data_IF_806513812672
#
_entry.id   IF_806513812672
#
_cell.length_a   1.000
_cell.length_b   1.000
_cell.length_c   1.000
_cell.angle_alpha   90.00
_cell.angle_beta   90.00
_cell.angle_gamma   90.00
#
_symmetry.space_group_name_H-M   'P 1'
#
loop_
_entity.id
_entity.type
_entity.pdbx_description
1 polymer ?
#
# COMPACT_ATOMS: atom_id res chain seq x y z
N UNK A 1 4.12 -9.41 13.50
CA UNK A 1 4.19 -9.04 12.29
C UNK A 1 5.99 -9.39 11.78
N UNK A 2 6.78 -8.71 12.13
CA UNK A 2 8.27 -8.90 11.97
C UNK A 2 8.84 -10.67 11.89
N UNK A 3 8.28 -11.57 12.79
CA UNK A 3 8.34 -12.69 13.03
C UNK A 3 7.66 -13.78 11.84
N UNK A 4 6.63 -13.24 11.52
CA UNK A 4 5.91 -14.48 10.12
C UNK A 4 6.70 -13.85 8.97
N UNK A 5 7.32 -12.98 8.98
CA UNK A 5 8.16 -12.30 7.73
C UNK A 5 9.77 -12.55 7.60
N UNK A 6 10.14 -12.78 8.78
CA UNK A 6 11.23 -13.57 8.89
C UNK A 6 11.09 -14.98 8.98
N UNK A 7 10.31 -15.44 9.30
CA UNK A 7 10.34 -16.89 9.35
C UNK A 7 10.03 -17.18 7.89
N UNK A 8 9.34 -16.27 6.79
CA UNK A 8 8.93 -16.16 5.47
C UNK A 8 10.64 -16.29 4.81
N UNK A 9 11.37 -15.05 5.21
CA UNK A 9 12.31 -14.89 4.58
C UNK A 9 13.50 -15.13 4.33
N UNK A 10 13.90 -15.98 5.84
CA UNK A 10 15.10 -16.75 5.85
C UNK A 10 14.51 -18.12 4.63
N UNK A 11 13.36 -18.88 5.01
CA UNK A 11 13.29 -19.16 3.95
C UNK A 11 13.85 -19.05 2.11
N UNK A 12 13.13 -17.78 2.14
CA UNK A 12 14.12 -17.62 0.57
C UNK A 12 15.31 -17.03 0.64
N UNK A 13 15.60 -16.99 1.45
CA UNK A 13 18.04 -16.53 1.49
C UNK A 13 18.45 -17.84 1.58
N UNK A 14 17.42 -18.98 2.02
CA UNK A 14 18.19 -20.14 2.08
C UNK A 14 17.83 -20.74 -0.09
N UNK A 15 17.00 -20.43 -0.26
CA UNK A 15 17.25 -20.55 -2.12
C UNK A 15 17.86 -19.61 -2.83
N UNK A 16 17.97 -18.56 -2.07
CA UNK A 16 19.50 -18.01 -2.95
C UNK A 16 20.54 -18.56 -3.24
N UNK A 17 20.98 -19.20 -2.19
CA UNK A 17 22.02 -19.75 -1.94
C UNK A 17 22.64 -21.14 -2.39
N UNK A 18 21.58 -21.85 -2.87
CA UNK A 18 21.81 -22.90 -3.47
C UNK A 18 21.23 -23.37 -5.17
N UNK A 19 22.09 -24.35 -5.72
CA UNK A 19 22.40 -24.02 -6.99
C UNK A 19 20.91 -24.71 -7.95
N UNK A 20 20.06 -23.97 -8.92
CA UNK A 20 19.47 -24.31 -9.60
C UNK A 20 19.65 -25.42 -9.92
N UNK A 21 18.91 -26.64 -9.59
CA UNK A 21 18.44 -27.73 -10.61
C UNK A 21 17.23 -28.43 -9.69
N UNK A 22 16.47 -28.55 -10.32
CA UNK A 22 14.78 -29.36 -9.88
C UNK A 22 14.45 -29.72 -8.61
N UNK A 23 14.09 -29.22 -7.80
CA UNK A 23 13.34 -29.33 -6.35
C UNK A 23 11.94 -29.83 -6.95
N UNK A 24 12.03 -31.20 -6.31
CA UNK A 24 10.35 -31.47 -6.18
C UNK A 24 9.57 -30.88 -5.04
N UNK A 25 8.40 -30.39 -5.35
CA UNK A 25 7.70 -30.10 -4.60
C UNK A 25 7.87 -30.73 -3.29
N UNK A 26 8.03 -32.24 -3.33
CA UNK A 26 8.02 -32.75 -1.97
C UNK A 26 9.33 -32.83 -0.84
N UNK A 27 10.80 -32.51 -1.93
CA UNK A 27 11.61 -32.42 -1.41
C UNK A 27 12.04 -31.46 0.02
N UNK A 28 11.13 -30.04 -0.34
CA UNK A 28 11.15 -28.61 0.30
C UNK A 28 10.46 -29.16 1.25
N UNK A 29 9.32 -29.40 1.31
CA UNK A 29 7.95 -30.09 2.56
C UNK A 29 9.07 -30.97 3.43
N UNK A 30 9.82 -32.07 2.65
CA UNK A 30 10.66 -32.79 3.36
C UNK A 30 11.57 -31.94 4.34
N UNK A 31 12.49 -30.83 3.98
CA UNK A 31 13.52 -29.74 4.12
C UNK A 31 12.92 -29.18 5.36
N UNK A 32 11.28 -28.71 5.07
CA UNK A 32 10.83 -28.31 6.22
C UNK A 32 10.60 -28.73 7.68
N UNK A 33 9.95 -29.76 7.38
CA UNK A 33 9.61 -31.36 8.43
C UNK A 33 10.77 -31.66 8.92
N UNK A 34 11.63 -31.91 8.59
CA UNK A 34 13.26 -32.23 8.73
C UNK A 34 13.69 -31.20 9.78
N UNK A 35 13.42 -29.78 9.72
CA UNK A 35 14.29 -28.56 10.26
C UNK A 35 13.16 -29.02 11.55
N UNK A 36 12.08 -28.73 11.37
CA UNK A 36 11.21 -28.93 12.66
C UNK A 36 11.74 -29.99 13.59
N UNK A 37 12.09 -31.39 12.98
CA UNK A 37 11.91 -32.28 13.78
C UNK A 37 13.69 -32.39 14.64
N UNK A 38 14.76 -31.77 14.32
CA UNK A 38 16.19 -31.45 14.11
C UNK A 38 16.74 -30.20 14.49
N UNK A 39 15.91 -29.16 14.50
CA UNK A 39 16.38 -27.61 14.63
C UNK A 39 15.45 -27.18 16.03
N UNK A 40 16.06 -27.16 17.18
CA UNK A 40 15.15 -26.82 17.95
C UNK A 40 15.13 -25.56 18.12
N UNK A 41 15.60 -24.21 17.52
CA UNK A 41 15.32 -22.81 17.75
C UNK A 41 14.15 -22.88 16.81
N UNK A 42 14.40 -23.60 15.80
CA UNK A 42 13.08 -23.60 14.95
C UNK A 42 11.78 -24.50 15.27
N UNK A 43 12.10 -25.66 16.19
CA UNK A 43 10.81 -25.99 16.33
C UNK A 43 10.19 -24.71 17.52
N UNK A 44 10.79 -24.63 18.25
CA UNK A 44 10.57 -23.60 18.81
C UNK A 44 9.55 -21.69 18.92
N UNK A 45 10.49 -21.80 17.75
CA UNK A 45 9.84 -20.69 17.00
C UNK A 45 8.45 -20.69 15.99
N UNK A 46 8.16 -21.96 15.60
CA UNK A 46 7.51 -22.33 14.86
C UNK A 46 6.05 -22.64 15.61
N UNK A 47 6.51 -23.19 17.07
CA UNK A 47 5.24 -24.27 17.75
C UNK A 47 4.61 -22.13 18.71
N UNK A 48 5.41 -21.72 19.31
CA UNK A 48 5.12 -20.19 19.35
C UNK A 48 4.41 -19.27 18.53
N UNK A 49 5.15 -18.88 17.25
CA UNK A 49 4.34 -18.62 16.14
C UNK A 49 2.84 -18.87 16.12
N UNK A 50 2.68 -20.99 15.63
CA UNK A 50 1.34 -20.99 15.68
C UNK A 50 0.62 -20.64 16.75
N UNK A 51 1.13 -20.76 17.90
CA UNK A 51 0.21 -21.17 19.40
C UNK A 51 -0.46 -19.48 19.17
N UNK A 52 0.84 -18.62 19.20
CA UNK A 52 -0.17 -16.45 19.07
C UNK A 52 -0.55 -16.84 17.91
N UNK A 53 -0.78 -17.45 16.64
CA UNK A 53 -1.70 -16.95 15.84
C UNK A 53 -3.13 -17.73 16.01
N UNK A 54 -2.92 -18.57 16.46
CA UNK A 54 -4.15 -19.84 16.77
C UNK A 54 -4.94 -18.91 17.89
N UNK A 55 -4.29 -18.42 18.80
CA UNK A 55 -4.66 -17.80 19.73
C UNK A 55 -5.38 -16.51 19.28
N UNK A 56 -4.81 -15.41 18.52
CA UNK A 56 -5.37 -14.74 17.71
C UNK A 56 -6.67 -14.80 17.28
N UNK A 57 -6.64 -15.33 16.24
CA UNK A 57 -7.87 -16.12 15.44
C UNK A 57 -8.97 -16.52 16.21
N UNK A 58 -8.42 -17.30 17.28
CA UNK A 58 -9.84 -18.10 18.36
C UNK A 58 -10.72 -16.19 18.79
N UNK A 59 -9.32 -15.39 19.38
CA UNK A 59 -10.13 -14.26 19.90
C UNK A 59 -10.59 -13.66 19.29
N UNK A 60 -10.31 -13.38 18.00
CA UNK A 60 -11.15 -12.75 16.84
C UNK A 60 -12.09 -13.51 16.52
N UNK A 61 -12.75 -14.34 16.16
CA UNK A 61 -13.40 -15.28 16.07
C UNK A 61 -14.75 -15.30 16.89
N UNK A 62 -14.40 -15.30 18.28
CA UNK A 62 -15.12 -15.15 19.54
C UNK A 62 -15.78 -13.20 19.48
N UNK A 63 -14.63 -12.69 19.00
CA UNK A 63 -15.00 -11.00 18.95
C UNK A 63 -16.28 -11.00 17.96
N UNK A 64 -16.03 -11.56 16.83
CA UNK A 64 -16.45 -11.69 15.51
C UNK A 64 -18.51 -12.31 15.97
N UNK A 65 -18.08 -13.37 16.71
CA UNK A 65 -19.20 -13.60 16.99
C UNK A 65 -20.62 -12.81 17.67
N UNK A 66 -19.82 -12.35 18.71
CA UNK A 66 -20.15 -11.32 19.87
C UNK A 66 -20.75 -10.26 19.24
N UNK A 67 -20.52 -9.64 18.08
CA UNK A 67 -20.60 -8.45 17.14
C UNK A 67 -21.83 -8.81 16.29
N UNK A 68 -21.77 -10.04 15.68
CA UNK A 68 -22.82 -10.97 15.09
C UNK A 68 -23.94 -10.89 15.55
N UNK A 69 -23.66 -11.54 17.33
CA UNK A 69 -25.15 -11.72 17.70
C UNK A 69 -25.84 -10.63 18.58
N UNK A 70 -24.41 -9.23 18.58
CA UNK A 70 -25.19 -7.91 19.04
C UNK A 70 -26.12 -7.49 17.96
N UNK A 71 -25.24 -7.23 16.73
CA UNK A 71 -25.95 -6.64 15.33
C UNK A 71 -27.38 -7.23 15.38
N UNK A 72 -27.72 -8.23 15.52
CA UNK A 72 -29.11 -8.91 15.45
C UNK A 72 -29.81 -9.08 16.28
N UNK A 73 -29.49 -8.53 17.82
CA UNK A 73 -30.30 -8.12 18.83
C UNK A 73 -30.61 -6.28 18.39
N UNK A 74 -29.93 -5.97 17.81
CA UNK A 74 -29.92 -4.20 17.97
C UNK A 74 -30.31 -4.06 16.64
N UNK A 75 -30.94 -4.54 15.55
CA UNK A 75 -31.97 -4.35 14.48
C UNK A 75 -32.76 -2.73 14.34
N UNK A 76 -33.21 -2.57 15.60
CA UNK A 76 -33.97 -1.26 16.05
C UNK A 76 -33.26 0.11 16.69
N UNK A 77 -32.22 0.05 16.81
CA UNK A 77 -31.74 1.43 17.35
C UNK A 77 -30.25 1.86 16.44
N UNK A 78 -30.58 3.05 15.45
CA UNK A 78 -29.69 3.68 14.91
C UNK A 78 -28.65 4.62 16.26
N UNK A 79 -27.17 4.38 15.92
CA UNK A 79 -26.15 4.63 16.34
C UNK A 79 -25.96 4.81 17.62
N UNK A 80 -24.45 4.03 18.04
CA UNK A 80 -23.88 4.22 19.24
C UNK A 80 -22.30 4.90 18.77
N UNK A 81 -22.08 6.02 19.38
CA UNK A 81 -20.67 6.28 19.14
C UNK A 81 -19.59 5.70 20.21
N UNK A 82 -18.77 5.00 19.62
CA UNK A 82 -17.30 4.49 20.24
C UNK A 82 -16.62 4.95 21.60
N UNK A 83 -16.69 4.11 22.22
CA UNK A 83 -15.81 4.74 23.57
C UNK A 83 -14.68 3.55 23.92
N UNK A 84 -13.68 4.53 24.61
CA UNK A 84 -12.00 3.46 24.63
C UNK A 84 -12.29 2.27 24.89
N UNK A 85 -12.91 1.60 25.82
CA UNK A 85 -12.70 -0.05 25.80
C UNK A 85 -13.33 -0.48 24.47
N UNK A 86 -13.94 -0.49 23.60
CA UNK A 86 -14.26 -0.71 21.97
C UNK A 86 -12.44 -0.94 21.61
N UNK A 87 -11.24 -0.86 21.60
CA UNK A 87 -10.50 -0.81 21.25
C UNK A 87 -9.80 -2.26 21.48
N UNK A 88 -9.74 -2.88 22.91
CA UNK A 88 -9.82 -4.34 23.43
C UNK A 88 -10.51 -5.31 22.47
N UNK A 89 -11.90 -4.68 21.97
CA UNK A 89 -12.98 -5.32 21.05
C UNK A 89 -12.97 -5.37 19.63
N UNK A 90 -11.44 -5.11 19.57
CA UNK A 90 -11.71 -4.95 17.65
C UNK A 90 -10.80 -6.68 17.38
N UNK A 91 -10.92 -6.76 16.12
CA UNK A 91 -10.75 -7.81 15.27
C UNK A 91 -9.39 -6.94 14.89
N UNK A 92 -8.32 -8.23 14.90
CA UNK A 92 -6.88 -7.82 14.34
C UNK A 92 -6.93 -8.12 13.19
N UNK A 93 -5.53 -7.77 12.54
CA UNK A 93 -5.40 -7.83 11.61
C UNK A 93 -4.51 -9.12 10.60
N UNK A 94 -4.30 -9.35 11.53
CA UNK A 94 -3.43 -11.05 11.70
C UNK A 94 -4.21 -11.48 10.34
N UNK A 95 -5.01 -12.06 10.87
CA UNK A 95 -6.03 -13.20 9.39
C UNK A 95 -6.03 -12.35 8.38
N UNK A 96 -5.57 -11.18 8.36
CA UNK A 96 -5.83 -9.88 6.66
C UNK A 96 -4.16 -10.41 5.95
N UNK A 97 -3.00 -10.41 7.22
CA UNK A 97 -1.55 -10.36 7.11
C UNK A 97 -1.83 -11.81 6.13
N UNK A 98 -2.33 -13.10 6.85
CA UNK A 98 -1.95 -14.75 6.81
C UNK A 98 -2.96 -14.49 5.45
N UNK A 99 -3.93 -14.34 4.83
CA UNK A 99 -4.88 -14.44 3.43
C UNK A 99 -4.06 -14.24 2.73
N UNK A 100 -3.17 -12.88 2.97
CA UNK A 100 -2.51 -12.32 1.96
C UNK A 100 -1.35 -13.16 1.45
N UNK A 101 -0.75 -13.29 2.51
CA UNK A 101 0.77 -14.42 2.75
C UNK A 101 0.19 -15.32 1.60
N UNK A 102 -0.92 -16.01 1.67
CA UNK A 102 -1.20 -16.99 0.53
C UNK A 102 -1.40 -16.91 -0.35
N UNK A 103 -1.85 -15.53 -0.73
CA UNK A 103 -2.30 -15.35 -1.99
C UNK A 103 -0.74 -14.91 -3.00
N UNK A 104 0.46 -14.03 -2.19
CA UNK A 104 1.28 -13.79 -2.86
C UNK A 104 2.16 -14.89 -3.09
N UNK A 105 2.64 -15.98 -1.82
CA UNK A 105 3.28 -16.98 -2.06
C UNK A 105 2.83 -18.75 -2.99
N UNK A 106 1.64 -18.24 -3.64
CA UNK A 106 0.84 -18.79 -4.46
C UNK A 106 1.16 -18.94 -6.03
N UNK A 107 1.94 -17.67 -6.14
CA UNK A 107 2.07 -17.51 -8.16
C UNK A 107 3.42 -18.46 -8.69
N UNK A 108 4.18 -18.63 -7.56
CA UNK A 108 5.58 -19.24 -7.94
C UNK A 108 6.53 -20.03 -7.64
N UNK A 109 5.83 -20.33 -5.79
CA UNK A 109 6.11 -21.73 -5.34
C UNK A 109 5.39 -21.31 -4.00
N UNK A 110 4.83 -22.16 -3.17
CA UNK A 110 4.11 -22.80 -2.44
C UNK A 110 5.41 -22.64 -1.53
N UNK A 111 5.56 -22.30 -0.36
CA UNK A 111 6.80 -22.36 0.39
C UNK A 111 6.21 -23.01 1.86
N UNK A 112 6.39 -24.60 1.48
CA UNK A 112 6.06 -25.20 2.22
C UNK A 112 6.04 -25.30 3.77
N UNK A 113 7.06 -24.01 4.27
CA UNK A 113 6.98 -23.57 5.56
C UNK A 113 5.12 -23.29 5.90
N UNK A 114 4.79 -22.62 5.28
CA UNK A 114 3.38 -22.31 5.29
C UNK A 114 2.33 -22.95 5.58
N UNK A 115 2.41 -24.29 4.41
CA UNK A 115 1.30 -25.55 4.91
C UNK A 115 1.78 -25.86 5.97
N UNK A 116 2.84 -26.19 6.82
CA UNK A 116 3.02 -26.72 8.23
C UNK A 116 2.80 -25.80 8.62
N UNK A 117 2.85 -24.73 8.75
CA UNK A 117 2.86 -23.68 9.64
C UNK A 117 1.05 -23.64 9.79
N UNK A 118 0.31 -23.58 8.46
CA UNK A 118 -1.22 -23.62 8.64
C UNK A 118 -1.81 -25.12 9.05
N UNK A 119 -1.48 -25.88 8.96
CA UNK A 119 -1.11 -27.45 9.88
C UNK A 119 -1.60 -27.22 11.38
N UNK A 120 -0.36 -26.52 11.95
CA UNK A 120 -0.19 -26.30 13.16
C UNK A 120 -0.99 -25.47 13.55
N UNK A 121 -1.39 -24.21 13.59
CA UNK A 121 -2.55 -23.43 13.54
C UNK A 121 -3.90 -23.98 13.34
N UNK A 122 -4.10 -24.85 12.71
CA UNK A 122 -5.33 -25.46 12.41
C UNK A 122 -5.84 -26.22 13.54
N UNK A 123 -4.54 -27.38 14.02
CA UNK A 123 -4.93 -28.03 14.46
C UNK A 123 -4.97 -27.74 16.10
N UNK A 124 -4.46 -26.21 16.15
CA UNK A 124 -4.89 -25.26 17.70
C UNK A 124 -6.04 -24.65 17.35
N UNK A 125 -6.40 -24.45 16.43
CA UNK A 125 -6.87 -23.48 16.50
C UNK A 125 -8.93 -24.26 16.67
N UNK A 126 -8.81 -25.30 15.92
CA UNK A 126 -10.35 -25.65 15.52
C UNK A 126 -10.05 -27.10 16.89
N UNK A 127 -11.66 -27.50 17.34
CA UNK A 127 -11.75 -28.48 18.74
C UNK A 127 -11.03 -29.92 17.76
N UNK A 128 -10.55 -30.43 18.96
CA UNK A 128 -9.77 -32.23 18.92
C UNK A 128 -10.89 -32.61 18.11
N UNK A 129 -12.12 -32.63 18.68
CA UNK A 129 -13.18 -33.74 18.12
C UNK A 129 -13.53 -33.39 16.57
N UNK A 130 -13.48 -32.71 16.46
CA UNK A 130 -13.91 -32.18 14.69
C UNK A 130 -12.80 -33.06 13.94
N UNK A 131 -11.32 -32.84 14.28
CA UNK A 131 -10.25 -33.88 13.49
C UNK A 131 -10.25 -35.19 13.86
N UNK A 132 -11.15 -35.69 15.24
CA UNK A 132 -11.22 -36.97 15.08
C UNK A 132 -12.54 -37.75 14.21
N UNK A 133 -13.25 -36.93 14.01
CA UNK A 133 -14.10 -37.29 13.26
C UNK A 133 -14.08 -37.16 11.67
N UNK A 134 -13.20 -36.33 11.74
CA UNK A 134 -12.79 -36.60 9.83
C UNK A 134 -11.22 -37.48 10.10
N UNK A 135 -11.04 -37.64 10.73
CA UNK A 135 -10.24 -39.58 10.72
C UNK A 135 -11.05 -40.69 10.57
N UNK A 136 -12.35 -40.61 11.17
CA UNK A 136 -12.91 -41.50 11.50
C UNK A 136 -13.71 -41.95 10.18
N UNK A 137 -14.14 -40.87 9.72
CA UNK A 137 -15.09 -40.73 8.44
C UNK A 137 -14.38 -40.38 7.22
N UNK A 138 -12.97 -39.99 7.08
CA UNK A 138 -12.31 -39.57 5.75
C UNK A 138 -11.25 -40.84 5.05
N UNK A 139 -11.72 -41.11 4.05
CA UNK A 139 -10.89 -41.50 2.66
C UNK A 139 -9.91 -42.10 2.48
N UNK A 140 -9.41 -43.40 1.88
CA UNK A 140 -9.06 -44.17 0.69
C UNK A 140 -7.32 -44.20 1.34
N UNK A 141 -6.81 -44.14 2.31
CA UNK A 141 -5.49 -44.44 3.38
C UNK A 141 -5.41 -45.59 3.87
N UNK A 142 -4.64 -46.46 3.66
CA UNK A 142 -4.69 -47.78 4.87
C UNK A 142 -3.73 -46.83 6.17
N UNK A 143 -4.38 -46.50 6.87
CA UNK A 143 -3.28 -46.02 8.02
C UNK A 143 -2.91 -45.34 9.03
N UNK A 144 -3.38 -44.98 9.91
CA UNK A 144 -3.72 -43.43 10.98
C UNK A 144 -2.82 -42.40 10.24
N UNK A 145 -1.97 -42.68 9.65
CA UNK A 145 -0.65 -41.15 9.27
C UNK A 145 -1.45 -40.68 7.65
N UNK A 146 -2.28 -41.90 7.67
CA UNK A 146 -2.96 -40.91 5.90
C UNK A 146 -4.11 -40.40 6.34
N UNK A 147 -5.10 -41.06 7.34
CA UNK A 147 -6.39 -39.90 7.87
C UNK A 147 -6.05 -38.75 8.86
N UNK A 148 -4.89 -38.39 9.20
CA UNK A 148 -4.00 -37.57 10.16
C UNK A 148 -4.01 -36.51 8.96
N UNK A 149 -3.28 -36.73 8.00
CA UNK A 149 -2.91 -35.84 6.77
C UNK A 149 -4.14 -35.58 5.83
N UNK A 150 -5.51 -36.31 5.98
CA UNK A 150 -6.67 -35.87 5.14
C UNK A 150 -7.10 -34.66 6.30
N UNK A 151 -7.40 -35.21 7.40
CA UNK A 151 -7.68 -33.96 8.21
C UNK A 151 -7.37 -32.63 8.42
N UNK A 152 -6.01 -32.76 8.28
CA UNK A 152 -4.58 -31.59 8.18
C UNK A 152 -5.44 -30.67 6.96
N UNK A 153 -5.23 -31.36 5.79
CA UNK A 153 -5.91 -30.69 4.68
C UNK A 153 -7.28 -30.42 4.61
N UNK A 154 -7.90 -31.03 5.05
CA UNK A 154 -9.75 -30.14 5.24
C UNK A 154 -9.65 -29.49 6.10
N UNK A 155 -9.13 -29.19 7.07
CA UNK A 155 -9.17 -28.04 8.69
C UNK A 155 -8.42 -26.79 7.92
N UNK A 156 -7.22 -27.08 7.41
CA UNK A 156 -6.56 -26.21 6.52
C UNK A 156 -7.34 -25.12 5.39
N UNK A 157 -8.02 -26.11 4.78
CA UNK A 157 -8.76 -25.17 3.66
C UNK A 157 -9.84 -24.66 4.25
N UNK A 158 -10.83 -25.37 5.43
CA UNK A 158 -11.45 -24.18 6.21
C UNK A 158 -11.41 -23.58 6.93
N UNK A 159 -10.01 -23.11 7.31
CA UNK A 159 -9.06 -22.10 8.04
C UNK A 159 -9.21 -20.84 7.01
N UNK A 160 -8.88 -21.15 5.11
CA UNK A 160 -8.61 -20.39 4.68
C UNK A 160 -10.01 -19.92 3.84
N UNK A 161 -10.85 -20.63 4.00
CA UNK A 161 -12.08 -20.42 2.63
C UNK A 161 -13.35 -19.94 4.12
N UNK A 162 -12.73 -20.25 5.32
CA UNK A 162 -14.10 -19.91 6.12
C UNK A 162 -13.75 -18.90 7.11
N UNK A 163 -12.45 -18.92 7.81
CA UNK A 163 -12.16 -18.63 8.85
C UNK A 163 -11.66 -16.70 8.68
N UNK A 164 -10.39 -17.05 7.59
CA UNK A 164 -9.70 -16.02 7.21
C UNK A 164 -10.70 -15.18 6.45
N UNK A 165 -11.37 -15.19 5.42
CA UNK A 165 -12.20 -14.54 4.57
C UNK A 165 -13.21 -13.83 6.19
N UNK A 166 -13.83 -14.40 6.52
CA UNK A 166 -14.93 -13.72 7.86
C UNK A 166 -13.83 -12.47 8.68
N UNK A 167 -12.75 -12.92 9.37
CA UNK A 167 -12.20 -12.13 9.72
C UNK A 167 -11.74 -11.10 9.17
N UNK A 168 -10.98 -11.38 8.37
CA UNK A 168 -10.61 -9.86 7.01
C UNK A 168 -11.58 -9.25 6.72
N UNK A 169 -13.12 -10.09 6.46
CA UNK A 169 -14.65 -8.82 6.32
C UNK A 169 -14.29 -7.80 7.64
N UNK A 170 -14.59 -8.32 8.47
CA UNK A 170 -14.92 -7.98 9.70
C UNK A 170 -13.60 -6.88 10.31
N UNK A 171 -12.87 -6.92 10.01
CA UNK A 171 -11.76 -6.00 10.32
C UNK A 171 -11.68 -4.81 9.49
N UNK A 172 -12.09 -5.12 8.09
CA UNK A 172 -12.03 -3.94 7.56
C UNK A 172 -13.49 -3.49 7.34
N UNK A 173 -14.55 -4.17 7.73
CA UNK A 173 -16.01 -3.22 7.88
C UNK A 173 -15.96 -2.56 9.15
N UNK A 174 -14.54 -2.80 10.51
CA UNK A 174 -14.75 -2.07 11.63
C UNK A 174 -14.13 -0.83 11.48
N UNK A 175 -13.29 -0.83 10.39
CA UNK A 175 -11.96 0.32 9.75
C UNK A 175 -12.47 1.22 8.60
N UNK A 176 -14.11 0.70 7.92
CA UNK A 176 -14.34 0.89 7.18
C UNK A 176 -15.85 0.80 6.89
N UNK A 177 -16.61 1.54 8.20
CA UNK A 177 -18.19 1.37 7.98
C UNK A 177 -18.63 1.42 6.35
N UNK A 178 -19.90 0.52 6.33
CA UNK A 178 -20.71 0.35 5.40
C UNK A 178 -21.52 1.36 4.97
N UNK A 179 -21.17 2.64 4.55
CA UNK A 179 -21.90 3.47 3.71
C UNK A 179 -22.54 2.69 2.73
N UNK A 180 -23.47 3.54 1.88
CA UNK A 180 -24.48 2.45 0.17
C UNK A 180 -22.91 2.67 -0.34
N UNK A 181 -22.72 1.40 -0.76
CA UNK A 181 -21.66 0.77 -1.91
C UNK A 181 -21.35 1.92 -2.55
N UNK A 182 -20.08 2.23 -2.38
CA UNK A 182 -19.42 3.86 -2.58
C UNK A 182 -19.07 3.61 -4.61
N UNK A 183 -19.14 4.50 -5.53
CA UNK A 183 -19.16 4.12 -6.49
C UNK A 183 -17.65 3.72 -7.36
N UNK A 184 -17.19 4.04 -6.06
CA UNK A 184 -15.64 3.10 -6.46
C UNK A 184 -15.83 1.31 -5.84
N UNK A 185 -16.76 1.17 -4.73
CA UNK A 185 -17.05 -0.43 -4.33
C UNK A 185 -17.81 -0.91 -6.16
N UNK A 186 -18.53 -0.10 -6.51
CA UNK A 186 -19.87 -1.04 -7.55
C UNK A 186 -19.00 -1.15 -8.66
N UNK A 187 -17.97 -0.03 -9.00
CA UNK A 187 -16.76 -0.29 -10.03
C UNK A 187 -16.37 -1.40 -9.88
N UNK A 188 -15.58 -1.52 -8.74
CA UNK A 188 -14.56 -2.99 -8.07
C UNK A 188 -15.19 -4.04 -8.58
N UNK A 189 -16.31 -4.30 -8.21
CA UNK A 189 -17.31 -5.15 -7.97
C UNK A 189 -17.37 -5.90 -9.64
N UNK A 190 -17.67 -4.85 -10.40
CA UNK A 190 -17.14 -5.20 -12.18
C UNK A 190 -16.07 -5.42 -12.54
N UNK A 191 -15.40 -4.91 -12.04
CA UNK A 191 -13.07 -4.98 -12.21
C UNK A 191 -13.31 -6.79 -11.77
N UNK A 192 -14.12 -7.03 -10.68
CA UNK A 192 -13.60 -8.33 -10.45
C UNK A 192 -14.32 -9.47 -10.96
N UNK A 193 -15.57 -9.34 -11.50
CA UNK A 193 -16.44 -9.68 -12.33
C UNK A 193 -15.86 -10.08 -13.78
N UNK A 194 -15.29 -8.90 -14.20
CA UNK A 194 -14.40 -9.40 -15.76
C UNK A 194 -13.48 -10.20 -15.67
N UNK A 195 -12.63 -10.11 -14.35
CA UNK A 195 -11.70 -11.23 -13.78
C UNK A 195 -12.29 -12.73 -13.99
N UNK A 196 -12.89 -13.03 -12.90
CA UNK A 196 -13.95 -13.96 -12.77
C UNK A 196 -14.28 -15.00 -14.28
N UNK A 197 -14.58 -14.16 -14.83
CA UNK A 197 -14.76 -14.89 -16.60
C UNK A 197 -13.75 -14.64 -17.32
N UNK A 198 -12.85 -14.50 -17.20
CA UNK A 198 -11.65 -14.24 -18.12
C UNK A 198 -10.61 -15.63 -18.05
N UNK A 199 -11.03 -16.37 -17.12
CA UNK A 199 -10.03 -17.46 -16.92
C UNK A 199 -8.82 -17.30 -16.80
N UNK A 200 -8.10 -16.30 -17.07
CA UNK A 200 -6.57 -16.21 -16.70
C UNK A 200 -6.08 -14.80 -16.12
N UNK A 201 -4.87 -15.43 -14.64
CA UNK A 201 -4.41 -14.89 -13.81
C UNK A 201 -3.53 -13.52 -14.38
N UNK A 202 -3.31 -13.32 -15.80
CA UNK A 202 -2.11 -13.16 -16.75
C UNK A 202 -2.09 -12.39 -17.61
N UNK A 203 -3.37 -11.85 -17.75
CA UNK A 203 -3.53 -10.60 -19.23
C UNK A 203 -5.11 -10.02 -19.09
N UNK A 204 -5.07 -9.51 -18.51
CA UNK A 204 -6.44 -8.33 -18.90
C UNK A 204 -5.87 -7.08 -19.94
N UNK A 205 -5.68 -8.06 -21.07
CA UNK A 205 -5.84 -7.58 -22.56
C UNK A 205 -6.79 -6.16 -23.06
N UNK A 206 -6.59 -5.02 -22.85
CA UNK A 206 -7.31 -3.75 -23.47
C UNK A 206 -8.38 -3.82 -24.22
N UNK A 207 -9.58 -4.85 -23.01
CA UNK A 207 -10.61 -5.03 -23.99
C UNK A 207 -11.98 -4.36 -23.18
N UNK A 208 -11.90 -2.98 -23.70
CA UNK A 208 -13.52 -2.30 -23.70
C UNK A 208 -14.47 -2.15 -22.91
N UNK A 209 -13.65 -2.89 -21.51
CA UNK A 209 -14.84 -2.42 -20.18
C UNK A 209 -13.93 -2.41 -18.88
N UNK A 210 -12.77 -2.37 -18.47
CA UNK A 210 -11.82 -1.46 -17.84
C UNK A 210 -11.37 -0.62 -18.34
N UNK A 211 -11.55 0.68 -17.28
CA UNK A 211 -11.28 1.89 -17.81
C UNK A 211 -10.14 2.34 -17.21
N UNK A 212 -9.05 2.30 -17.53
CA UNK A 212 -7.51 2.60 -17.02
C UNK A 212 -7.55 3.94 -16.21
N UNK A 213 -8.51 4.91 -16.11
CA UNK A 213 -8.73 5.89 -15.70
C UNK A 213 -9.42 6.23 -14.99
N UNK A 214 -10.35 5.06 -14.79
CA UNK A 214 -11.22 5.36 -13.86
C UNK A 214 -11.66 5.85 -12.34
N UNK A 215 -10.27 5.40 -11.57
CA UNK A 215 -10.37 5.80 -10.32
C UNK A 215 -9.01 6.74 -10.69
N UNK A 216 -9.32 7.50 -8.99
CA UNK A 216 -8.16 8.30 -8.64
C UNK A 216 -6.62 7.26 -7.99
N UNK A 217 -5.67 7.45 -7.79
CA UNK A 217 -4.52 6.66 -7.24
C UNK A 217 -4.59 6.72 -6.12
N UNK A 218 -5.21 7.40 -5.31
CA UNK A 218 -5.34 7.39 -3.92
C UNK A 218 -7.13 6.43 -3.17
N UNK A 219 -7.77 6.62 -4.69
CA UNK A 219 -9.05 5.78 -4.48
C UNK A 219 -8.49 4.19 -5.12
N UNK A 220 -7.74 3.91 -5.36
CA UNK A 220 -6.89 2.72 -5.51
C UNK A 220 -6.63 2.11 -4.27
N UNK A 221 -5.34 3.29 -4.00
CA UNK A 221 -4.53 2.48 -2.77
C UNK A 221 -5.40 2.66 -1.37
N UNK A 222 -6.19 3.27 -1.25
CA UNK A 222 -7.09 2.92 -0.22
C UNK A 222 -7.84 1.45 -0.04
N UNK A 223 -8.10 0.42 -1.34
CA UNK A 223 -8.80 -0.62 -1.19
C UNK A 223 -7.81 -1.97 -1.39
N UNK A 224 -5.92 -1.47 -1.21
CA UNK A 224 -5.21 -2.40 -1.25
C UNK A 224 -4.88 -3.60 -0.26
N UNK A 225 -5.32 -3.22 0.97
CA UNK A 225 -5.71 -4.01 2.12
C UNK A 225 -7.01 -4.67 2.07
N UNK A 226 -8.06 -4.16 1.62
CA UNK A 226 -9.60 -4.48 1.46
C UNK A 226 -9.77 -6.10 0.91
N UNK A 227 -10.44 -6.92 1.83
CA UNK A 227 -10.80 -8.62 1.45
C UNK A 227 -11.25 -8.66 0.74
N UNK A 228 -12.11 -8.36 -0.23
CA UNK A 228 -13.30 -8.09 -1.09
C UNK A 228 -12.44 -7.43 -2.78
N UNK A 229 -12.08 -6.26 -2.51
CA UNK A 229 -11.33 -5.87 -3.47
C UNK A 229 -10.00 -5.53 -3.80
N UNK A 230 -8.83 -6.05 -2.57
CA UNK A 230 -7.65 -5.57 -2.89
C UNK A 230 -7.28 -6.75 -4.07
N UNK A 231 -7.20 -7.45 -4.76
CA UNK A 231 -6.97 -7.97 -5.86
C UNK A 231 -7.74 -7.06 -7.37
N UNK A 232 -8.88 -6.44 -7.32
CA UNK A 232 -9.29 -5.63 -7.97
C UNK A 232 -8.41 -4.86 -8.34
N UNK A 233 -8.46 -3.97 -6.70
CA UNK A 233 -7.70 -2.63 -6.79
C UNK A 233 -6.29 -2.85 -7.52
N UNK A 234 -5.36 -4.06 -7.23
CA UNK A 234 -4.07 -4.27 -7.92
C UNK A 234 -4.06 -4.23 -9.41
N UNK A 235 -5.28 -4.66 -9.64
CA UNK A 235 -5.67 -4.88 -11.27
C UNK A 235 -6.04 -3.69 -11.69
N UNK A 236 -6.57 -2.03 -11.18
CA UNK A 236 -6.73 -1.06 -11.73
C UNK A 236 -5.87 -0.51 -11.78
N UNK A 237 -4.51 -0.56 -10.40
CA UNK A 237 -3.56 -0.04 -10.42
C UNK A 237 -2.43 -0.46 -11.60
N UNK A 238 -2.49 -1.64 -11.95
CA UNK A 238 -1.85 -2.12 -13.10
C UNK A 238 -2.07 -1.40 -14.16
N UNK A 239 -3.36 -1.27 -14.95
CA UNK A 239 -4.19 -0.99 -16.11
C UNK A 239 -4.19 0.56 -15.87
N UNK A 240 -4.01 1.40 -14.47
CA UNK A 240 -3.56 2.77 -14.73
C UNK A 240 -2.53 3.17 -14.80
N UNK A 241 -1.20 2.39 -14.49
CA UNK A 241 0.12 2.92 -14.64
C UNK A 241 0.51 2.69 -15.92
N UNK A 242 0.22 1.07 -16.67
CA UNK A 242 0.34 1.04 -17.82
C UNK A 242 -0.09 2.07 -19.12
N UNK A 243 -1.84 1.67 -19.09
CA UNK A 243 -2.28 2.07 -19.98
C UNK A 243 -2.61 3.60 -20.03
N UNK A 244 -2.57 4.53 -18.85
CA UNK A 244 -3.06 5.86 -18.55
C UNK A 244 -1.46 6.81 -18.98
N UNK A 245 -0.45 6.37 -18.26
CA UNK A 245 0.64 7.22 -18.09
C UNK A 245 1.61 6.66 -18.66
N UNK A 246 2.59 5.44 -18.48
CA UNK A 246 3.53 4.51 -19.03
C UNK A 246 3.25 4.90 -20.47
N UNK A 247 2.55 4.03 -21.22
CA UNK A 247 2.15 4.11 -22.59
C UNK A 247 2.22 5.57 -23.16
N UNK A 248 2.11 6.35 -22.51
CA UNK A 248 1.66 7.92 -22.78
C UNK A 248 3.44 8.80 -22.63
N UNK A 249 4.45 7.98 -21.92
CA UNK A 249 5.30 8.19 -21.56
C UNK A 249 4.94 9.58 -20.64
N UNK A 250 3.95 9.98 -19.79
CA UNK A 250 3.84 10.69 -18.72
C UNK A 250 4.95 10.07 -17.74
N UNK A 251 5.27 11.92 -16.90
CA UNK A 251 6.11 11.83 -15.27
C UNK A 251 7.49 11.22 -15.43
N UNK A 252 8.03 10.70 -16.70
CA UNK A 252 9.31 10.12 -16.57
C UNK A 252 10.68 10.39 -15.70
N UNK A 253 10.47 11.79 -15.54
CA UNK A 253 11.79 12.51 -15.01
C UNK A 253 11.10 13.38 -13.33
N UNK A 254 10.03 12.76 -12.86
CA UNK A 254 9.36 12.93 -11.62
C UNK A 254 10.15 12.50 -10.33
N UNK A 255 10.42 12.92 -9.29
CA UNK A 255 10.95 12.51 -7.80
C UNK A 255 9.72 12.66 -6.76
N UNK A 256 9.57 11.86 -6.48
CA UNK A 256 8.50 12.25 -4.88
C UNK A 256 9.22 12.30 -3.98
N UNK A 257 8.65 13.32 -2.89
CA UNK A 257 9.12 12.86 -1.22
C UNK A 257 7.83 13.16 -0.85
N UNK A 258 7.84 12.36 0.17
CA UNK A 258 6.49 11.45 0.78
C UNK A 258 6.64 11.89 2.27
N UNK A 259 5.45 12.94 2.53
CA UNK A 259 4.81 13.04 3.80
C UNK A 259 3.88 11.85 4.57
N UNK A 260 4.18 10.67 5.19
CA UNK A 260 3.19 9.73 5.57
C UNK A 260 3.29 9.58 7.26
N UNK A 261 3.48 11.30 7.74
CA UNK A 261 3.27 10.73 9.47
C UNK A 261 2.15 11.21 9.65
N UNK A 262 2.06 9.58 10.34
CA UNK A 262 0.45 9.19 11.55
C UNK A 262 -0.13 10.07 12.72
N UNK A 263 1.00 10.95 12.54
CA UNK A 263 0.46 12.42 14.15
C UNK A 263 -0.65 13.04 13.74
N UNK A 264 -0.89 12.97 12.46
CA UNK A 264 -2.16 14.10 12.06
C UNK A 264 -3.30 13.12 11.26
N UNK A 265 -3.64 11.53 12.08
CA UNK A 265 -4.66 11.08 11.71
C UNK A 265 -6.22 11.68 11.39
N UNK A 266 -5.89 12.87 11.42
CA UNK A 266 -7.57 12.92 11.56
C UNK A 266 -7.35 13.04 9.96
N UNK A 267 -6.64 13.21 9.31
CA UNK A 267 -6.91 13.09 7.23
C UNK A 267 -5.95 11.85 6.82
N UNK A 268 -7.02 10.86 7.17
CA UNK A 268 -6.60 9.75 6.39
C UNK A 268 -6.61 9.92 4.82
N UNK A 269 -6.69 10.96 4.46
CA UNK A 269 -7.16 10.94 2.85
C UNK A 269 -6.02 11.72 2.10
N UNK A 270 -5.37 12.17 2.97
CA UNK A 270 -4.11 13.12 2.61
C UNK A 270 -2.80 12.12 2.70
N UNK A 271 -3.14 11.39 3.79
CA UNK A 271 -1.72 10.21 4.02
C UNK A 271 -2.06 9.04 2.58
N UNK A 272 -3.06 8.68 2.21
CA UNK A 272 -3.69 7.60 1.22
C UNK A 272 -3.05 8.88 -0.52
N UNK A 273 -3.39 9.92 -0.79
CA UNK A 273 -2.87 10.88 -1.73
C UNK A 273 -1.19 10.62 -1.78
N UNK A 274 -0.59 11.16 -0.13
CA UNK A 274 0.81 10.89 -0.22
C UNK A 274 1.34 9.67 -0.45
N UNK A 275 0.79 8.32 0.01
CA UNK A 275 1.45 7.12 -0.69
C UNK A 275 1.06 7.04 -1.79
N UNK A 276 0.06 6.88 -2.47
CA UNK A 276 -0.38 6.86 -4.21
C UNK A 276 0.11 7.94 -4.93
N UNK A 277 0.37 8.93 -4.98
CA UNK A 277 1.49 9.89 -5.86
C UNK A 277 2.90 9.54 -5.69
N UNK A 278 3.25 9.06 -4.20
CA UNK A 278 4.69 8.41 -4.09
C UNK A 278 4.63 7.32 -4.94
N UNK A 279 3.86 6.35 -4.79
CA UNK A 279 4.17 5.31 -5.93
C UNK A 279 4.03 5.36 -7.28
N UNK A 280 3.28 6.09 -7.63
CA UNK A 280 2.40 6.45 -9.25
C UNK A 280 3.75 6.82 -9.87
N UNK A 281 4.59 8.18 -8.98
CA UNK A 281 5.91 8.69 -9.62
C UNK A 281 6.55 7.48 -9.80
N UNK A 282 7.25 6.92 -8.59
CA UNK A 282 8.15 5.70 -8.38
C UNK A 282 8.15 4.66 -9.80
N UNK A 283 6.80 4.46 -9.60
CA UNK A 283 6.69 3.56 -11.07
C UNK A 283 6.79 3.97 -12.55
N UNK A 284 6.54 5.23 -12.86
CA UNK A 284 6.49 5.67 -14.11
C UNK A 284 7.98 5.96 -14.27
N UNK A 285 8.64 6.75 -13.24
CA UNK A 285 10.19 7.31 -13.54
C UNK A 285 10.74 5.99 -14.19
N UNK A 286 12.14 6.75 -15.04
CA UNK A 286 12.98 6.42 -15.05
C UNK A 286 14.70 5.64 -14.92
N UNK A 287 15.07 4.38 -14.52
CA UNK A 287 16.70 4.64 -14.21
C UNK A 287 17.55 6.08 -14.28
N UNK A 288 17.84 5.99 -13.31
CA UNK A 288 18.24 5.72 -12.38
C UNK A 288 17.23 6.02 -10.71
N UNK A 289 16.02 6.20 -11.50
CA UNK A 289 15.50 7.07 -10.06
C UNK A 289 14.36 5.88 -10.06
N UNK A 290 13.86 4.98 -10.99
CA UNK A 290 12.67 4.39 -11.41
C UNK A 290 12.93 3.45 -9.81
N UNK A 291 11.65 3.23 -9.47
CA UNK A 291 11.27 2.81 -8.15
C UNK A 291 11.61 3.21 -6.59
N UNK A 292 12.16 4.39 -7.07
CA UNK A 292 12.67 4.99 -5.95
C UNK A 292 11.81 6.66 -4.93
N UNK A 293 11.57 6.69 -3.92
CA UNK A 293 11.30 7.99 -3.45
C UNK A 293 11.94 8.42 -2.17
N UNK A 294 12.13 9.66 -1.80
CA UNK A 294 12.27 10.47 -0.71
C UNK A 294 11.55 10.29 0.57
N UNK A 295 11.87 10.14 1.69
CA UNK A 295 11.19 10.70 2.72
C UNK A 295 11.21 11.90 3.25
N UNK A 296 9.90 12.42 3.80
CA UNK A 296 9.88 13.49 4.17
C UNK A 296 10.17 13.67 5.97
N UNK A 297 11.78 14.36 5.74
CA UNK A 297 12.36 13.96 6.61
C UNK A 297 13.66 15.50 6.63
N UNK A 298 13.85 15.73 7.65
CA UNK A 298 15.37 16.60 7.82
C UNK A 298 16.65 15.73 7.55
N UNK A 299 16.64 14.83 7.88
CA UNK A 299 17.62 13.17 7.28
C UNK A 299 16.78 12.70 5.70
N UNK A 300 16.45 13.52 4.77
CA UNK A 300 15.96 12.91 3.67
C UNK A 300 17.11 12.21 3.37
N UNK A 301 15.75 10.44 2.81
CA UNK A 301 17.03 9.75 2.52
C UNK A 301 15.93 9.16 0.89
N UNK A 302 17.02 8.71 -0.23
CA UNK A 302 16.56 7.96 -1.10
C UNK A 302 15.96 6.41 -1.31
N UNK A 303 15.00 6.04 -1.28
CA UNK A 303 14.13 4.86 -0.87
C UNK A 303 14.21 3.57 -2.01
N UNK A 304 15.10 3.08 -1.88
CA UNK A 304 13.88 1.70 -3.11
C UNK A 304 13.28 1.21 -2.45
N UNK A 305 11.98 1.51 -3.28
CA UNK A 305 10.71 0.54 -2.77
C UNK A 305 11.09 -0.89 -2.72
N UNK A 306 10.76 -1.81 -1.71
CA UNK A 306 10.76 -3.12 -1.83
C UNK A 306 9.35 -3.62 -2.25
N UNK A 307 8.94 -4.80 -2.36
CA UNK A 307 7.80 -5.69 -2.55
C UNK A 307 7.43 -5.49 -3.87
N UNK A 308 8.58 -5.99 -4.67
CA UNK A 308 8.50 -6.46 -6.44
C UNK A 308 7.50 -6.02 -7.20
N UNK A 309 6.36 -6.90 -7.82
CA UNK A 309 5.30 -6.68 -7.93
C UNK A 309 3.60 -6.24 -8.08
N UNK A 310 3.67 -6.31 -6.43
CA UNK A 310 2.69 -6.61 -5.89
C UNK A 310 2.42 -4.87 -4.95
N UNK A 311 1.59 -4.93 -5.12
CA UNK A 311 1.02 -3.27 -4.40
C UNK A 311 0.69 -2.72 -3.51
N UNK A 312 0.52 -3.85 -2.67
CA UNK A 312 -0.04 -4.23 -1.11
C UNK A 312 1.79 -4.15 -0.59
N UNK A 313 2.19 -4.88 -1.11
CA UNK A 313 3.83 -4.62 -0.32
C UNK A 313 4.57 -3.36 -0.27
N UNK A 314 4.44 -2.72 -1.51
CA UNK A 314 5.16 -1.34 -2.10
C UNK A 314 4.25 -0.38 -1.09
N UNK A 315 2.99 -0.52 -0.76
CA UNK A 315 1.91 0.64 -0.08
C UNK A 315 2.91 0.34 1.26
N UNK A 316 2.61 -0.97 1.91
CA UNK A 316 3.00 -0.98 3.16
C UNK A 316 4.57 -0.69 3.33
N UNK A 317 5.46 -0.41 2.41
CA UNK A 317 6.81 -0.14 2.08
C UNK A 317 6.92 1.32 2.51
N UNK A 318 6.05 2.02 1.90
CA UNK A 318 5.75 3.58 1.40
C UNK A 318 5.40 4.26 2.81
N UNK A 319 4.41 3.37 3.30
CA UNK A 319 3.49 3.68 4.40
C UNK A 319 3.97 3.71 6.27
N UNK A 320 5.14 2.36 5.93
CA UNK A 320 6.27 2.47 6.96
C UNK A 320 7.71 3.41 7.07
N UNK A 321 7.65 4.18 6.21
CA UNK A 321 8.59 5.00 5.47
C UNK A 321 8.85 5.70 7.23
N UNK A 322 10.31 6.37 7.67
CA UNK A 322 10.98 7.44 8.71
C UNK A 322 10.23 8.38 8.44
N UNK A 323 10.08 9.18 9.75
CA UNK A 323 8.94 10.02 9.88
C UNK A 323 9.49 11.27 10.30
N UNK A 324 9.42 12.18 9.39
CA UNK A 324 9.73 13.43 9.85
C UNK A 324 8.71 14.64 10.28
N UNK A 325 8.85 16.24 10.80
CA UNK A 325 8.59 16.95 11.13
C UNK A 325 8.59 18.29 10.71
N UNK A 326 9.65 18.42 9.18
CA UNK A 326 10.54 19.19 8.75
C UNK A 326 10.67 18.34 7.48
N UNK A 327 11.60 19.48 6.48
CA UNK A 327 12.35 19.28 5.76
C UNK A 327 13.43 20.45 5.47
N UNK A 328 14.36 20.02 4.92
CA UNK A 328 15.51 20.61 4.56
C UNK A 328 15.74 20.53 3.36
N UNK A 329 15.37 21.52 2.37
CA UNK A 329 15.21 21.68 1.09
C UNK A 329 16.60 21.90 0.17
N UNK A 330 18.12 22.68 1.56
CA UNK A 330 18.98 22.04 0.73
C UNK A 330 19.47 20.75 0.63
N UNK A 331 19.44 20.32 1.52
CA UNK A 331 19.90 18.73 1.78
C UNK A 331 18.99 17.55 1.11
N UNK A 332 17.78 17.88 0.23
CA UNK A 332 17.13 17.08 -0.45
C UNK A 332 17.32 17.71 -2.38
N UNK A 333 17.52 18.64 -2.72
CA UNK A 333 18.56 19.16 -3.43
C UNK A 333 19.98 18.52 -3.66
N UNK A 334 20.61 18.57 -2.62
CA UNK A 334 22.28 18.15 -2.50
C UNK A 334 21.83 16.63 -2.44
N UNK A 335 20.82 15.78 -1.69
CA UNK A 335 20.86 14.41 -2.15
C UNK A 335 20.61 13.80 -4.00
N UNK A 336 19.79 14.81 -4.34
CA UNK A 336 19.84 14.17 -5.75
C UNK A 336 20.67 14.97 -6.84
N UNK A 337 21.27 16.03 -6.18
CA UNK A 337 22.90 16.27 -6.71
C UNK A 337 23.90 15.07 -6.55
N UNK A 338 23.82 14.74 -5.55
CA UNK A 338 24.73 13.49 -4.84
C UNK A 338 24.58 11.94 -6.04
N UNK A 339 23.32 11.74 -6.08
CA UNK A 339 23.36 10.63 -6.79
C UNK A 339 23.45 10.93 -8.18
N UNK A 340 22.85 12.08 -9.04
CA UNK A 340 23.66 12.49 -10.06
C UNK A 340 25.07 12.20 -10.57
N UNK A 341 26.15 13.25 -9.06
CA UNK A 341 27.59 12.72 -9.36
C UNK A 341 27.83 11.56 -9.34
N UNK A 342 27.03 10.88 -8.22
CA UNK A 342 27.53 9.23 -8.01
C UNK A 342 27.78 8.62 -9.23
N UNK A 343 26.48 8.53 -10.14
CA UNK A 343 26.08 7.85 -10.91
C UNK A 343 26.46 8.32 -12.33
N UNK A 344 27.36 9.18 -12.47
CA UNK A 344 27.78 10.09 -13.83
C UNK A 344 27.00 10.25 -14.71
N UNK A 345 25.39 11.20 -14.28
CA UNK A 345 24.33 11.15 -14.91
C UNK A 345 24.58 12.17 -16.47
N UNK A 346 23.99 12.27 -17.12
CA UNK A 346 23.77 13.06 -18.02
C UNK A 346 22.78 14.09 -17.74
N UNK A 347 22.60 15.05 -18.56
CA UNK A 347 21.66 16.07 -18.10
C UNK A 347 20.22 15.49 -18.56
N UNK A 348 20.02 14.77 -19.63
CA UNK A 348 18.56 14.05 -19.92
C UNK A 348 18.33 13.41 -18.86
N UNK A 349 19.14 12.53 -18.25
CA UNK A 349 19.04 11.63 -16.81
C UNK A 349 18.43 12.43 -15.76
N UNK A 350 18.89 13.96 -15.54
CA UNK A 350 17.99 14.22 -14.47
C UNK A 350 16.73 14.40 -14.44
N UNK A 351 16.73 14.41 -12.62
CA UNK A 351 15.46 14.47 -12.65
C UNK A 351 14.68 16.08 -12.58
N UNK A 352 13.49 16.39 -13.51
CA UNK A 352 13.25 17.79 -13.90
C UNK A 352 11.90 17.75 -12.67
N UNK A 353 11.38 17.50 -12.25
CA UNK A 353 10.35 17.79 -10.68
C UNK A 353 10.50 16.91 -10.02
N UNK A 354 10.01 17.50 -9.10
CA UNK A 354 10.43 17.16 -7.42
C UNK A 354 8.83 17.20 -6.63
N UNK A 355 7.82 16.51 -6.54
CA UNK A 355 6.72 16.62 -6.00
C UNK A 355 7.36 15.97 -4.13
N UNK A 356 7.05 17.22 -3.66
CA UNK A 356 7.12 17.49 -2.30
C UNK A 356 5.51 16.91 -1.65
N UNK A 357 4.83 16.53 -1.01
CA UNK A 357 3.43 16.02 -0.18
C UNK A 357 4.02 16.22 0.57
N UNK A 358 3.12 17.14 1.38
CA UNK A 358 3.12 17.46 2.84
C UNK A 358 2.11 18.22 3.52
N UNK A 359 1.91 17.82 5.11
CA UNK A 359 1.08 17.91 5.41
C UNK A 359 1.08 19.30 5.97
N UNK A 360 2.21 20.06 6.30
CA UNK A 360 2.66 21.37 7.05
C UNK A 360 2.83 22.11 5.68
N UNK A 361 2.23 23.28 5.70
CA UNK A 361 2.59 24.64 4.63
C UNK A 361 3.99 24.93 4.48
N UNK A 362 4.42 25.20 3.54
CA UNK A 362 5.60 25.13 2.77
C UNK A 362 6.64 26.21 3.63
N UNK A 363 5.88 27.58 4.54
CA UNK A 363 6.38 28.25 4.92
C UNK A 363 7.13 27.45 6.49
N UNK A 364 6.42 26.69 7.17
CA UNK A 364 6.51 25.78 8.65
C UNK A 364 7.11 24.65 8.20
N UNK A 365 7.12 23.81 7.33
CA UNK A 365 7.60 22.87 6.50
C UNK A 365 9.60 22.84 6.46
N UNK A 366 9.49 24.25 6.28
CA UNK A 366 11.09 24.76 6.57
C UNK A 366 11.78 24.68 7.26
N UNK A 367 13.29 23.76 7.53
CA UNK A 367 14.02 24.12 8.74
C UNK A 367 14.91 25.44 8.75
N UNK A 368 14.80 25.96 7.24
CA UNK A 368 15.88 27.24 7.25
C UNK A 368 15.28 28.46 7.78
N UNK A 369 15.95 29.43 8.74
CA UNK A 369 16.08 30.48 8.65
C UNK A 369 16.21 31.53 8.02
N UNK A 370 16.82 31.28 6.67
CA UNK A 370 16.82 32.07 5.47
C UNK A 370 15.39 32.30 4.44
N UNK A 371 15.45 33.00 3.49
CA UNK A 371 14.51 33.02 2.91
C UNK A 371 15.20 31.44 1.64
N UNK A 372 13.89 31.20 1.00
CA UNK A 372 14.10 30.14 -0.34
C UNK A 372 14.54 31.02 -1.61
N UNK A 373 14.78 32.24 -1.56
CA UNK A 373 15.52 32.89 -2.46
C UNK A 373 17.17 32.56 -2.20
N UNK A 374 17.49 32.95 -1.18
CA UNK A 374 18.91 32.50 -1.05
C UNK A 374 19.13 31.25 -0.85
N UNK A 375 18.44 30.51 -0.46
CA UNK A 375 18.58 28.96 0.19
C UNK A 375 18.89 28.16 -2.23
N UNK A 376 18.08 28.53 -2.77
CA UNK A 376 17.35 28.64 -4.23
C UNK A 376 18.92 28.74 -4.89
N UNK A 377 19.51 30.01 -4.61
CA UNK A 377 20.86 30.46 -5.19
C UNK A 377 21.68 29.59 -5.11
N UNK A 378 22.17 28.79 -3.63
CA UNK A 378 22.82 28.37 -3.00
C UNK A 378 23.13 27.06 -3.87
N UNK A 379 21.56 26.35 -3.88
CA UNK A 379 21.21 24.70 -4.52
C UNK A 379 21.86 24.99 -6.05
N UNK A 380 21.47 26.58 -6.95
CA UNK A 380 21.81 26.45 -8.05
C UNK A 380 23.54 26.76 -8.47
N UNK A 381 24.31 27.38 -7.34
CA UNK A 381 25.52 27.57 -7.43
C UNK A 381 25.98 26.00 -7.21
N UNK A 382 25.97 25.07 -6.50
CA UNK A 382 26.42 23.58 -6.19
C UNK A 382 26.31 23.04 -7.10
N UNK A 383 24.72 22.69 -8.06
CA UNK A 383 24.39 22.52 -9.01
C UNK A 383 25.50 22.80 -10.39
N UNK A 384 25.91 24.20 -10.51
CA UNK A 384 26.89 24.61 -11.83
C UNK A 384 27.87 23.90 -11.25
N UNK A 385 28.38 24.37 -10.26
CA UNK A 385 29.82 23.63 -9.93
C UNK A 385 29.89 22.16 -10.15
N UNK A 386 28.90 21.65 -10.35
CA UNK A 386 28.91 19.84 -10.65
C UNK A 386 28.64 20.11 -12.05
N UNK A 387 28.53 21.00 -13.14
CA UNK A 387 27.94 20.49 -14.56
C UNK A 387 26.25 20.50 -14.70
N UNK A 388 25.53 21.13 -13.70
CA UNK A 388 24.10 20.45 -13.88
C UNK A 388 23.30 22.04 -13.64
N UNK A 389 24.35 22.96 -13.86
CA UNK A 389 23.51 24.32 -13.84
C UNK A 389 21.76 24.20 -14.72
N UNK A 390 22.00 23.77 -15.71
CA UNK A 390 21.00 24.23 -16.56
C UNK A 390 19.95 22.88 -16.41
N UNK A 391 20.39 22.22 -14.75
CA UNK A 391 18.84 21.22 -15.02
C UNK A 391 19.01 21.22 -14.02
N UNK A 392 18.70 22.02 -12.66
CA UNK A 392 18.40 21.88 -11.19
C UNK A 392 16.49 22.20 -11.05
N UNK A 393 16.32 20.80 -10.70
CA UNK A 393 14.91 20.23 -10.25
C UNK A 393 13.98 21.14 -9.95
N UNK A 394 12.69 21.39 -10.79
CA UNK A 394 11.66 22.44 -10.48
C UNK A 394 11.20 21.49 -9.12
N UNK A 395 10.65 22.52 -8.10
CA UNK A 395 9.99 21.48 -6.57
C UNK A 395 8.91 22.11 -6.81
N UNK A 396 7.88 21.06 -7.59
CA UNK A 396 6.25 21.34 -6.39
C UNK A 396 6.32 20.86 -5.20
N UNK A 397 6.00 21.88 -4.69
CA UNK A 397 5.23 21.36 -2.98
C UNK A 397 3.80 21.75 -3.00
N UNK A 398 3.04 20.28 -2.40
CA UNK A 398 1.75 20.35 -2.17
C UNK A 398 1.63 20.13 -0.95
N UNK A 399 0.74 21.01 -0.02
CA UNK A 399 -0.10 21.02 1.19
C UNK A 399 -1.03 20.47 0.72
N UNK A 400 -1.39 19.19 1.46
CA UNK A 400 -2.48 18.22 1.09
C UNK A 400 -3.53 18.66 2.27
N UNK A 401 -3.10 19.26 3.28
CA UNK A 401 -4.79 19.69 4.02
C UNK A 401 -5.54 20.32 3.64
N UNK A 402 -6.73 20.19 4.04
CA UNK A 402 -8.08 20.49 4.37
C UNK A 402 -7.85 21.99 3.47
N UNK A 403 -9.06 22.61 2.61
CA UNK A 403 -8.85 23.27 1.63
C UNK A 403 -9.54 24.60 2.87
N UNK A 404 -8.50 25.34 3.70
CA UNK A 404 -8.60 26.49 4.07
C UNK A 404 -8.91 27.78 3.28
N UNK A 405 -10.12 28.01 3.16
CA UNK A 405 -10.37 29.17 2.36
C UNK A 405 -9.94 30.60 2.63
N UNK A 406 -8.98 31.00 4.07
CA UNK A 406 -8.28 32.16 4.00
C UNK A 406 -7.21 31.73 4.08
N UNK A 407 -6.60 30.87 3.50
CA UNK A 407 -5.57 30.62 2.14
C UNK A 407 -6.19 29.80 0.94
N UNK A 408 -6.30 30.15 -0.06
CA UNK A 408 -6.94 29.91 -1.46
C UNK A 408 -5.55 29.06 -2.00
N UNK A 409 -6.30 28.41 -2.99
CA UNK A 409 -5.57 27.55 -3.70
C UNK A 409 -4.48 28.01 -4.42
N UNK A 410 -4.02 29.41 -4.72
CA UNK A 410 -3.43 30.10 -5.40
C UNK A 410 -1.78 29.33 -5.26
N UNK A 411 -1.45 29.21 -6.48
CA UNK A 411 -0.02 28.96 -6.63
C UNK A 411 1.02 30.17 -6.15
N UNK A 412 2.04 29.86 -5.02
CA UNK A 412 2.77 31.09 -5.15
C UNK A 412 3.98 30.16 -6.18
N UNK A 413 4.12 31.01 -7.11
CA UNK A 413 5.13 30.98 -7.93
C UNK A 413 6.84 31.32 -6.80
N UNK A 414 7.62 31.10 -6.61
CA UNK A 414 8.63 31.78 -6.70
C UNK A 414 10.19 30.89 -7.20
N UNK A 415 11.02 31.48 -7.64
CA UNK A 415 11.94 30.83 -8.60
C UNK A 415 12.52 29.32 -8.32
N UNK A 416 12.00 28.40 -9.42
CA UNK A 416 12.17 27.06 -8.83
C UNK A 416 11.22 25.94 -8.07
N UNK A 417 10.27 26.88 -7.76
CA UNK A 417 8.89 26.19 -6.73
C UNK A 417 7.77 26.88 -7.06
N UNK A 418 7.14 25.54 -7.33
CA UNK A 418 5.47 26.09 -7.10
C UNK A 418 4.69 25.10 -6.11
N UNK A 419 4.00 25.95 -5.40
CA UNK A 419 3.22 25.68 -3.69
C UNK A 419 1.94 25.65 -4.24
N UNK A 420 1.57 24.53 -3.87
CA UNK A 420 -0.36 24.17 -4.29
C UNK A 420 -0.65 23.79 -3.17
N UNK A 421 -1.93 24.65 -2.53
CA UNK A 421 -2.68 24.40 -1.16
C UNK A 421 -3.99 23.51 -1.42
N UNK A 422 -3.86 22.88 -0.23
CA UNK A 422 -5.37 22.16 -0.51
C UNK A 422 -5.51 20.70 -1.49
N UNK A 423 -6.57 19.86 -1.23
CA UNK A 423 -6.39 19.21 -1.74
C UNK A 423 -8.30 18.85 -2.24
N UNK A 424 -8.69 18.60 -3.78
CA UNK A 424 -9.76 18.12 -4.24
C UNK A 424 -9.16 16.78 -5.25
N UNK A 425 -10.60 16.13 -5.07
CA UNK A 425 -10.53 15.27 -6.60
C UNK A 425 -10.31 15.75 -8.33
N UNK A 426 -10.76 17.07 -8.31
CA UNK A 426 -10.76 17.78 -9.11
C UNK A 426 -9.47 18.38 -9.43
N UNK A 427 -8.69 18.79 -8.88
CA UNK A 427 -7.16 19.68 -8.46
C UNK A 427 -6.40 18.35 -8.63
N UNK A 428 -6.26 16.97 -8.46
CA UNK A 428 -5.72 15.78 -8.76
C UNK A 428 -5.59 15.52 -9.78
N UNK A 429 -7.32 14.88 -10.41
CA UNK A 429 -6.99 14.79 -11.54
C UNK A 429 -6.57 15.65 -12.80
N UNK A 430 -6.77 17.54 -12.46
CA UNK A 430 -6.06 18.18 -13.43
C UNK A 430 -4.39 18.14 -13.35
N UNK A 431 -3.93 17.97 -12.59
CA UNK A 431 -2.67 17.62 -12.17
C UNK A 431 -2.07 16.23 -12.58
N UNK A 432 -2.63 15.63 -12.54
CA UNK A 432 -2.41 13.85 -13.49
C UNK A 432 -2.40 14.25 -14.98
N UNK A 433 -3.61 14.65 -15.64
CA UNK A 433 -3.79 14.72 -16.98
C UNK A 433 -2.60 15.94 -17.66
N UNK A 434 -2.69 16.97 -16.64
CA UNK A 434 -1.84 17.98 -17.59
C UNK A 434 -0.02 18.19 -17.09
N UNK A 435 0.00 16.66 -16.53
CA UNK A 435 1.95 16.31 -16.02
C UNK A 435 2.34 17.23 -15.45
N UNK A 436 1.89 17.26 -14.59
CA UNK A 436 1.73 18.74 -13.03
C UNK A 436 2.06 20.42 -13.52
N UNK A 437 1.36 20.11 -14.66
CA UNK A 437 1.25 21.70 -14.62
C UNK A 437 -0.17 21.89 -14.17
N UNK A 438 -0.12 22.86 -13.54
CA UNK A 438 -2.05 23.87 -13.30
C UNK A 438 -1.86 25.20 -13.63
N UNK A 439 -2.73 25.24 -14.53
CA UNK A 439 -2.76 26.93 -14.63
C UNK A 439 -3.31 27.64 -13.97
N UNK A 440 -3.36 29.28 -14.18
CA UNK A 440 -4.03 30.55 -13.39
C UNK A 440 -5.98 29.69 -13.71
N UNK A 441 -5.62 30.02 -14.99
CA UNK A 441 -7.55 29.80 -14.83
C UNK A 441 -8.36 28.85 -14.66
N UNK A 442 -7.31 27.40 -14.53
CA UNK A 442 -7.91 26.05 -14.00
C UNK A 442 -8.14 26.34 -12.31
N UNK A 443 -7.28 27.25 -11.61
CA UNK A 443 -7.44 27.42 -10.39
C UNK A 443 -8.43 28.81 -9.94
N UNK A 444 -8.34 29.64 -10.61
CA UNK A 444 -9.91 30.46 -10.81
C UNK A 444 -10.95 29.84 -10.64
N UNK A 445 -11.15 29.08 -11.56
CA UNK A 445 -12.16 28.48 -11.93
C UNK A 445 -12.75 27.50 -10.63
N UNK A 446 -11.72 26.47 -9.91
CA UNK A 446 -11.81 25.58 -9.11
C UNK A 446 -12.01 26.50 -7.96
N UNK A 447 -11.73 27.87 -7.90
CA UNK A 447 -12.22 28.30 -6.16
C UNK A 447 -13.31 29.20 -6.50
N UNK A 448 -13.99 29.30 -7.52
CA UNK A 448 -15.49 30.12 -7.82
C UNK A 448 -16.16 28.72 -8.34
N UNK A 449 -15.78 27.59 -8.15
CA UNK A 449 -16.87 26.47 -8.44
C UNK A 449 -17.78 26.31 -7.40
N UNK A 450 -17.06 26.58 -6.13
CA UNK A 450 -17.98 26.45 -4.96
C UNK A 450 -19.52 26.80 -4.74
N UNK A 451 -20.85 26.13 -4.22
CA UNK A 451 -21.73 26.91 -4.47
C UNK A 451 -22.00 28.24 -4.53
N UNK A 452 -21.26 28.75 -2.99
CA UNK A 452 -21.74 29.93 -3.08
C UNK A 452 -21.51 31.28 -3.65
N UNK A 453 -20.17 31.24 -4.52
CA UNK A 453 -19.80 31.73 -5.86
C UNK A 453 -20.74 31.44 -6.99
N UNK A 454 -21.84 30.29 -7.16
CA UNK A 454 -22.51 30.19 -8.46
C UNK A 454 -23.79 30.95 -9.03
N UNK A 455 -23.80 32.09 -7.79
CA UNK A 455 -24.69 33.17 -7.72
C UNK A 455 -24.22 34.19 -8.40
N UNK A 456 -23.32 34.41 -8.24
CA UNK A 456 -21.94 35.69 -9.03
C UNK A 456 -21.83 35.71 -10.69
N UNK A 457 -22.36 36.80 -11.25
CA UNK A 457 -22.10 36.35 -12.79
C UNK A 457 -20.79 37.55 -12.90
N UNK A 458 -20.07 36.78 -13.93
CA UNK A 458 -18.68 37.45 -14.10
C UNK A 458 -19.53 38.43 -15.04
N UNK A 459 -18.90 39.63 -15.45
CA UNK A 459 -19.47 40.38 -16.28
C UNK A 459 -18.11 41.38 -17.03
N UNK A 460 -17.69 41.31 -18.21
CA UNK A 460 -17.19 41.25 -19.48
C UNK A 460 -17.10 42.79 -19.11
#
# INVERSE_FOLDING_TARGET
>A
MNIVYHILREGQDIYKTTPRRGYNRYQLLHKAVKRYKHDRDYQLLHDQVSDILAQIFKSDMEKLKFKEAAEEQNKNNQLKQLSESDIEERITLAACDMHYALSTFSESNPHYNIILLLESIARKFFPPEEYHKLELDGGHGKGKRAKAKYADRVMVKRLKDEVFPSLTKAYFAQHYPRDEASAVETYLEKVKAICCCSGSAGKISSSSSLLADALLPHEITGYVHHWNFGHAAELQWKSMVEDVYSKQGKFKNWLAVCDVNPRFMDDEVSLEVSIALGLLLSELSEEPWKGKVIQFSREAQLHSIQGGNDLRYKYEFVRRMSRGVDLDFEKLFDLILQVAVNENLKPDQMIKKVLVLSHPDFDSASVAQTSWEIDYQAIQSKYKEKGYGDVVPHMVFWTLSKYNPEKPVAPRTQPGVSILNGFSNSLLKHFLDNEGEIGHDYLMELAISDERYQALTVVD
#
